data_IF_329141766010
#
_entry.id   IF_329141766010
#
_cell.length_a   1.000
_cell.length_b   1.000
_cell.length_c   1.000
_cell.angle_alpha   90.00
_cell.angle_beta   90.00
_cell.angle_gamma   90.00
#
_symmetry.space_group_name_H-M   'P 1'
#
loop_
_entity.id
_entity.type
_entity.pdbx_description
1 polymer ?
#
# COMPACT_ATOMS: atom_id res chain seq x y z
N UNK A 1 -11.49 -6.58 25.75
CA UNK A 1 -10.05 -6.83 25.62
C UNK A 1 -9.89 -8.41 25.53
N UNK A 2 -10.50 -9.31 25.98
CA UNK A 2 -10.24 -10.86 25.97
C UNK A 2 -11.06 -11.23 24.34
N UNK A 3 -12.27 -11.18 24.06
CA UNK A 3 -12.32 -11.37 22.30
C UNK A 3 -11.46 -10.91 21.36
N UNK A 4 -11.21 -9.53 21.59
CA UNK A 4 -9.94 -8.64 20.99
C UNK A 4 -8.66 -9.68 20.56
N UNK A 5 -8.21 -9.73 21.62
CA UNK A 5 -6.66 -10.68 22.04
C UNK A 5 -7.08 -11.88 21.40
N UNK A 6 -8.36 -12.84 21.75
CA UNK A 6 -8.59 -14.03 20.69
C UNK A 6 -8.55 -13.77 19.65
N UNK A 7 -9.44 -13.06 18.65
CA UNK A 7 -9.53 -12.81 17.59
C UNK A 7 -8.05 -12.49 16.80
N UNK A 8 -6.88 -11.47 17.50
CA UNK A 8 -5.72 -11.22 17.74
C UNK A 8 -4.85 -12.63 17.21
N UNK A 9 -4.83 -13.63 18.12
CA UNK A 9 -4.33 -14.84 18.14
C UNK A 9 -4.61 -15.69 16.83
N UNK A 10 -6.01 -15.83 16.84
CA UNK A 10 -6.54 -16.89 16.10
C UNK A 10 -5.91 -16.03 14.62
N UNK A 11 -5.82 -14.63 14.23
CA UNK A 11 -5.50 -14.56 12.54
C UNK A 11 -4.63 -14.39 12.69
N UNK A 12 -3.78 -14.91 13.84
CA UNK A 12 -2.16 -14.16 13.33
C UNK A 12 -1.71 -12.82 13.04
N UNK A 13 -2.65 -12.07 13.74
CA UNK A 13 -2.61 -10.39 13.71
C UNK A 13 -1.86 -10.03 14.87
N UNK A 14 -1.21 -8.80 13.99
CA UNK A 14 -0.16 -8.15 14.96
C UNK A 14 -1.40 -6.73 15.33
N UNK A 15 -2.19 -6.56 15.16
CA UNK A 15 -3.26 -5.72 15.75
C UNK A 15 -4.42 -6.35 15.47
N UNK A 16 -5.66 -5.53 15.69
CA UNK A 16 -6.63 -5.50 15.95
C UNK A 16 -7.77 -4.55 16.12
N UNK A 17 -8.38 -3.89 15.09
CA UNK A 17 -9.08 -2.57 14.97
C UNK A 17 -10.24 -2.40 15.34
N UNK A 18 -11.02 -1.71 16.09
CA UNK A 18 -12.37 -1.19 15.71
C UNK A 18 -12.22 0.81 15.83
N UNK A 19 -13.09 0.76 14.52
CA UNK A 19 -13.14 2.40 14.50
C UNK A 19 -14.60 3.06 14.00
N UNK A 20 -15.07 3.61 15.22
CA UNK A 20 -16.50 3.77 15.48
C UNK A 20 -17.05 5.22 14.76
N UNK A 21 -17.77 5.41 13.75
CA UNK A 21 -18.05 6.31 13.05
C UNK A 21 -19.09 7.52 13.87
N UNK A 22 -19.41 7.03 14.85
CA UNK A 22 -20.41 8.20 15.74
C UNK A 22 -19.26 8.73 16.65
N UNK A 23 -18.50 8.41 17.33
CA UNK A 23 -17.52 8.57 18.01
C UNK A 23 -16.08 9.10 17.64
N UNK A 24 -15.84 8.56 16.52
CA UNK A 24 -14.87 8.60 15.81
C UNK A 24 -13.18 8.13 16.28
N UNK A 25 -13.52 7.13 17.86
CA UNK A 25 -12.52 6.73 18.42
C UNK A 25 -12.35 5.52 17.54
N UNK A 26 -10.71 5.17 17.37
CA UNK A 26 -9.76 4.24 16.92
C UNK A 26 -9.24 3.22 18.08
N UNK A 27 -10.04 2.39 18.53
CA UNK A 27 -9.31 1.37 19.34
C UNK A 27 -8.76 0.26 18.60
N UNK A 28 -7.95 0.02 19.78
CA UNK A 28 -6.81 -1.06 19.14
C UNK A 28 -7.20 -2.22 19.76
N UNK A 29 -6.48 -3.84 20.08
CA UNK A 29 -6.45 -4.55 21.63
C UNK A 29 -5.69 -4.11 22.36
N UNK A 30 -5.13 -2.92 22.42
CA UNK A 30 -4.17 -1.86 23.40
C UNK A 30 -4.89 -1.00 24.15
N UNK A 31 -6.30 -0.73 23.42
CA UNK A 31 -7.10 -0.40 24.08
C UNK A 31 -7.76 1.60 23.18
N UNK A 32 -8.24 2.44 23.87
CA UNK A 32 -7.75 3.71 22.66
C UNK A 32 -6.74 3.86 22.39
N UNK A 33 -6.65 3.82 21.16
CA UNK A 33 -5.22 4.32 20.22
C UNK A 33 -5.49 5.92 19.72
N UNK A 34 -6.55 6.41 19.38
CA UNK A 34 -6.53 7.63 18.58
C UNK A 34 -8.02 8.09 18.42
N UNK A 35 -8.22 9.04 18.42
CA UNK A 35 -9.64 10.01 17.61
C UNK A 35 -9.67 10.51 16.20
N UNK A 36 -9.97 9.41 15.76
CA UNK A 36 -9.73 10.68 14.10
C UNK A 36 -10.63 11.55 13.97
N UNK A 37 -10.34 12.48 13.14
CA UNK A 37 -10.82 13.99 12.46
C UNK A 37 -10.91 13.77 10.80
N UNK A 38 -12.35 14.42 10.34
CA UNK A 38 -12.18 14.67 9.10
C UNK A 38 -11.19 15.74 8.29
N UNK A 39 -10.74 16.25 9.09
CA UNK A 39 -9.29 17.27 8.71
C UNK A 39 -8.10 16.63 9.39
N UNK A 40 -7.90 15.23 9.67
CA UNK A 40 -6.89 14.64 10.52
C UNK A 40 -5.71 14.47 8.87
N UNK A 41 -4.42 14.82 8.86
CA UNK A 41 -3.97 14.35 7.80
C UNK A 41 -3.73 13.14 7.85
N UNK A 42 -3.67 12.05 6.88
CA UNK A 42 -4.03 10.45 6.30
C UNK A 42 -5.04 10.02 7.04
N UNK A 43 -6.19 10.27 7.70
CA UNK A 43 -7.14 9.80 8.34
C UNK A 43 -8.82 9.77 7.38
N UNK A 44 -8.20 10.14 5.73
CA UNK A 44 -9.47 10.48 5.08
C UNK A 44 -9.91 8.95 4.73
N UNK A 45 -9.01 7.69 4.25
CA UNK A 45 -9.18 6.69 4.38
C UNK A 45 -10.49 5.92 4.74
N UNK A 46 -10.72 6.38 6.00
CA UNK A 46 -11.85 6.21 7.16
C UNK A 46 -12.75 6.70 6.71
N UNK A 47 -12.79 8.13 5.92
CA UNK A 47 -14.37 8.36 5.90
C UNK A 47 -14.52 7.55 4.59
N UNK A 48 -13.65 8.14 3.01
CA UNK A 48 -13.77 7.38 1.93
C UNK A 48 -14.45 5.83 1.56
N UNK A 49 -13.93 4.94 2.95
CA UNK A 49 -14.26 3.70 2.92
C UNK A 49 -15.72 3.53 3.40
N UNK A 50 -16.01 4.59 4.55
CA UNK A 50 -17.26 4.51 5.06
C UNK A 50 -18.32 4.84 3.87
N UNK A 51 -18.19 5.89 3.17
CA UNK A 51 -18.84 6.71 1.84
C UNK A 51 -18.65 5.58 0.79
N UNK A 52 -17.89 5.38 0.27
CA UNK A 52 -17.93 4.27 -0.97
C UNK A 52 -18.81 3.41 -0.51
N UNK A 53 -19.21 3.01 0.41
CA UNK A 53 -20.01 2.10 0.75
C UNK A 53 -19.78 0.42 0.36
N UNK A 54 -18.88 -0.08 0.46
CA UNK A 54 -18.40 -1.38 0.02
C UNK A 54 -18.27 -1.78 1.20
N UNK A 55 -17.89 -3.24 1.29
CA UNK A 55 -18.48 -3.94 2.60
C UNK A 55 -17.03 -4.55 2.89
N UNK A 56 -15.87 -4.62 2.17
CA UNK A 56 -14.41 -4.77 2.64
C UNK A 56 -13.91 -3.61 1.92
N UNK A 57 -12.38 -3.67 2.72
CA UNK A 57 -11.31 -2.65 1.75
C UNK A 57 -9.55 -3.21 2.01
N UNK A 58 -8.77 -4.06 1.61
CA UNK A 58 -7.58 -4.57 1.62
C UNK A 58 -6.53 -3.23 1.24
N UNK A 59 -5.90 -2.82 2.33
CA UNK A 59 -4.82 -1.78 2.06
C UNK A 59 -3.30 -2.51 2.71
N UNK A 60 -2.21 -1.90 1.94
CA UNK A 60 -1.11 -2.20 2.49
C UNK A 60 -0.14 -0.61 2.78
N UNK A 61 -0.05 -0.49 3.95
CA UNK A 61 0.09 0.71 4.39
C UNK A 61 1.54 0.67 6.00
N UNK A 62 2.31 1.87 6.08
CA UNK A 62 2.54 2.11 7.58
C UNK A 62 1.85 2.07 8.46
N UNK A 63 1.97 1.24 9.25
CA UNK A 63 0.97 1.60 10.79
C UNK A 63 1.67 2.90 11.07
N UNK A 64 0.54 3.60 11.47
CA UNK A 64 0.76 5.39 12.14
C UNK A 64 1.56 4.97 13.58
N UNK A 65 1.90 4.02 14.10
CA UNK A 65 2.48 4.37 15.76
C UNK A 65 3.71 3.64 15.07
N UNK A 66 3.83 2.10 14.38
CA UNK A 66 5.50 0.98 14.43
C UNK A 66 6.04 1.78 13.55
N UNK A 67 5.52 2.23 12.39
CA UNK A 67 5.90 2.55 10.98
C UNK A 67 6.38 1.07 10.30
N UNK A 68 5.95 -0.03 10.99
CA UNK A 68 6.03 -1.05 10.25
C UNK A 68 5.47 -1.78 8.99
N UNK A 69 5.36 -1.84 8.07
CA UNK A 69 4.54 -2.47 6.75
C UNK A 69 3.46 -3.42 7.33
N UNK A 70 2.29 -2.82 6.99
CA UNK A 70 1.36 -3.68 7.56
C UNK A 70 0.07 -4.23 6.59
N UNK A 71 -0.52 -5.50 6.06
CA UNK A 71 -1.77 -5.48 5.52
C UNK A 71 -2.77 -4.76 6.33
N UNK A 72 -4.02 -4.30 5.97
CA UNK A 72 -5.27 -3.99 7.09
C UNK A 72 -6.29 -4.69 5.77
N UNK A 73 -6.97 -5.38 6.68
CA UNK A 73 -8.04 -6.09 6.49
C UNK A 73 -9.47 -5.47 7.03
N UNK A 74 -10.06 -4.61 6.47
CA UNK A 74 -10.75 -3.66 7.06
C UNK A 74 -12.51 -4.17 6.14
N UNK A 75 -13.16 -4.70 7.22
CA UNK A 75 -14.39 -4.77 7.11
C UNK A 75 -15.59 -3.50 7.92
N UNK A 76 -16.30 -3.70 6.80
CA UNK A 76 -17.18 -1.89 7.38
C UNK A 76 -18.46 -3.17 8.05
N UNK A 77 -19.18 -2.39 9.33
CA UNK A 77 -20.48 -2.90 10.54
C UNK A 77 -21.30 -1.70 10.02
N UNK A 78 -22.44 -2.05 10.45
CA UNK A 78 -23.49 -1.30 10.95
C UNK A 78 -24.32 -1.95 12.10
N UNK A 79 -24.36 -1.19 13.36
CA UNK A 79 -24.72 -1.45 14.04
C UNK A 79 -26.50 -1.15 14.73
N UNK A 80 -26.92 -0.40 13.79
CA UNK A 80 -27.58 0.36 13.62
C UNK A 80 -27.79 1.95 14.30
N UNK A 81 -28.79 2.45 14.06
CA UNK A 81 -28.53 4.01 14.82
C UNK A 81 -27.81 4.91 13.67
N UNK A 82 -27.46 4.50 13.33
CA UNK A 82 -26.10 5.99 12.26
C UNK A 82 -25.36 5.27 13.33
N UNK A 83 -24.67 3.80 13.98
CA UNK A 83 -23.68 3.17 14.45
C UNK A 83 -22.43 2.42 13.60
N UNK A 84 -22.34 2.95 11.89
CA UNK A 84 -21.64 2.56 11.33
C UNK A 84 -20.04 2.47 11.71
N UNK A 85 -19.04 1.85 10.82
CA UNK A 85 -17.81 1.72 11.20
C UNK A 85 -16.95 0.85 10.66
N UNK A 86 -16.18 0.60 11.20
CA UNK A 86 -14.49 -0.04 10.37
C UNK A 86 -13.75 -1.18 11.67
N UNK A 87 -14.32 -2.50 11.20
CA UNK A 87 -13.69 -2.97 12.02
C UNK A 87 -12.65 -4.40 11.27
N UNK A 88 -11.52 -4.17 12.00
CA UNK A 88 -9.88 -4.72 11.13
C UNK A 88 -8.98 -5.42 11.61
N UNK A 89 -8.23 -6.06 10.85
CA UNK A 89 -6.93 -6.68 11.02
C UNK A 89 -5.64 -6.10 10.38
N UNK A 90 -4.60 -5.99 11.27
CA UNK A 90 -3.39 -5.77 10.85
C UNK A 90 -2.46 -6.00 11.04
N UNK A 91 -1.73 -7.17 9.95
CA UNK A 91 -0.92 -8.25 9.54
C UNK A 91 0.46 -7.67 8.98
N UNK A 92 1.41 -8.29 9.72
CA UNK A 92 2.73 -7.81 9.71
C UNK A 92 2.94 -7.80 7.68
N UNK A 93 3.16 -7.17 7.10
CA UNK A 93 4.01 -7.42 6.00
C UNK A 93 5.52 -6.88 5.81
N UNK A 94 6.07 -6.75 6.60
CA UNK A 94 7.99 -6.14 6.73
C UNK A 94 8.51 -7.91 5.67
N UNK A 95 8.32 -9.01 5.92
CA UNK A 95 8.57 -9.68 5.03
C UNK A 95 8.54 -9.59 3.78
N UNK A 96 7.68 -8.85 2.88
CA UNK A 96 7.17 -8.30 1.58
C UNK A 96 7.90 -7.26 1.60
N UNK A 97 8.26 -6.35 2.34
CA UNK A 97 8.72 -5.29 2.02
C UNK A 97 10.45 -5.42 1.83
N UNK A 98 11.02 -6.88 2.76
CA UNK A 98 12.05 -7.00 2.47
C UNK A 98 12.08 -7.58 1.61
N UNK A 99 11.66 -8.52 0.96
CA UNK A 99 11.51 -9.09 -0.52
C UNK A 99 11.72 -8.11 -1.78
N UNK A 100 10.63 -7.09 -1.84
CA UNK A 100 10.77 -5.92 -2.55
C UNK A 100 12.00 -5.33 -2.30
N UNK A 101 12.55 -5.18 -1.36
CA UNK A 101 13.51 -4.23 -0.97
C UNK A 101 15.17 -5.36 -1.84
N UNK A 102 15.05 -6.68 -1.39
CA UNK A 102 16.20 -7.11 -1.97
C UNK A 102 16.00 -8.20 -3.33
N UNK A 103 14.85 -7.89 -3.86
CA UNK A 103 14.58 -8.76 -5.01
C UNK A 103 15.79 -8.03 -6.21
N UNK A 104 15.96 -9.15 -6.84
CA UNK A 104 16.64 -8.37 -8.53
C UNK A 104 15.78 -9.02 -9.26
N UNK A 105 16.22 -8.33 -10.81
CA UNK A 105 15.07 -8.62 -11.64
C UNK A 105 16.71 -8.52 -12.65
N UNK A 106 16.95 -10.30 -13.30
CA UNK A 106 18.10 -10.43 -13.91
C UNK A 106 19.08 -10.04 -12.82
N UNK A 107 20.19 -9.35 -13.12
CA UNK A 107 21.50 -8.62 -12.75
C UNK A 107 21.44 -7.96 -11.80
N UNK A 108 20.86 -7.07 -12.03
CA UNK A 108 20.74 -5.58 -11.16
C UNK A 108 19.26 -4.96 -10.78
N UNK A 109 18.39 -5.36 -11.86
CA UNK A 109 16.96 -4.82 -11.90
C UNK A 109 16.12 -4.86 -10.30
N UNK A 110 15.53 -4.55 -10.59
CA UNK A 110 14.74 -3.93 -9.05
C UNK A 110 13.62 -4.09 -9.78
N UNK A 111 12.37 -4.61 -8.00
CA UNK A 111 11.24 -4.45 -7.95
C UNK A 111 10.87 -3.15 -6.98
N UNK A 112 9.39 -2.75 -6.91
CA UNK A 112 9.07 -1.61 -6.38
C UNK A 112 7.09 -1.41 -6.42
N UNK A 113 6.99 -1.41 -5.37
CA UNK A 113 5.27 -0.60 -5.27
C UNK A 113 4.82 0.44 -5.12
N UNK A 114 4.12 0.73 -6.15
CA UNK A 114 3.35 2.09 -6.49
C UNK A 114 2.09 2.26 -5.99
N UNK A 115 1.55 3.44 -5.84
CA UNK A 115 -0.09 3.53 -5.55
C UNK A 115 -0.98 3.84 -6.58
N UNK A 116 -2.06 3.80 -6.88
CA UNK A 116 -2.93 4.27 -7.96
C UNK A 116 -2.78 5.40 -8.41
N UNK A 117 -2.34 6.47 -7.29
CA UNK A 117 -1.77 8.23 -7.72
C UNK A 117 -0.55 8.66 -8.20
N UNK A 118 0.38 7.43 -7.98
CA UNK A 118 1.70 7.07 -8.31
C UNK A 118 2.24 7.79 -7.27
N UNK A 119 2.24 7.77 -5.87
CA UNK A 119 3.10 7.79 -4.89
C UNK A 119 3.85 6.39 -4.34
N UNK A 120 5.24 6.37 -4.63
CA UNK A 120 5.73 5.07 -3.91
C UNK A 120 5.43 4.24 -2.61
N UNK A 121 5.16 3.19 -2.44
CA UNK A 121 4.84 2.57 -1.44
C UNK A 121 5.62 1.95 -0.74
N UNK A 122 6.93 0.70 -1.53
CA UNK A 122 7.89 0.16 -1.21
C UNK A 122 8.68 1.01 -2.69
N UNK A 123 10.68 0.23 -1.98
CA UNK A 123 11.52 0.54 -2.94
C UNK A 123 12.54 0.11 -2.14
N UNK A 124 13.65 -0.22 -3.36
CA UNK A 124 15.13 -0.92 -2.72
C UNK A 124 15.63 0.02 -2.09
N UNK A 125 15.64 1.40 -2.35
CA UNK A 125 15.86 2.60 -1.65
C UNK A 125 15.07 2.58 -0.96
N UNK A 126 15.06 2.77 0.26
CA UNK A 126 13.57 3.27 1.60
C UNK A 126 13.62 4.95 1.43
N UNK A 127 14.62 5.80 0.92
CA UNK A 127 14.34 7.20 1.49
C UNK A 127 13.35 7.51 0.04
N UNK A 128 12.95 6.66 -0.61
CA UNK A 128 11.67 6.99 -1.99
C UNK A 128 10.31 6.64 -1.43
N UNK A 129 10.51 5.46 -0.57
CA UNK A 129 9.31 5.37 -0.14
C UNK A 129 9.04 5.93 1.27
N UNK A 130 8.62 7.58 1.48
CA UNK A 130 8.19 8.40 2.24
C UNK A 130 7.14 8.69 2.47
N UNK A 131 6.26 8.57 1.40
CA UNK A 131 4.92 8.87 0.85
C UNK A 131 5.35 10.57 0.20
N UNK A 132 6.13 11.30 0.10
CA UNK A 132 6.49 12.68 -0.20
C UNK A 132 7.03 12.15 -1.86
N UNK A 133 7.48 10.93 -2.40
CA UNK A 133 8.27 10.99 -3.59
C UNK A 133 7.28 9.74 -4.17
N UNK A 134 7.01 10.39 -5.84
CA UNK A 134 6.31 9.84 -6.60
C UNK A 134 7.11 9.21 -7.84
N UNK A 135 6.28 8.35 -8.64
CA UNK A 135 6.95 7.47 -10.13
C UNK A 135 7.21 8.49 -10.94
N UNK A 136 6.42 9.27 -11.44
CA UNK A 136 6.75 10.52 -12.37
C UNK A 136 7.95 11.20 -12.27
N UNK A 137 8.30 11.35 -10.94
CA UNK A 137 9.40 12.15 -10.54
C UNK A 137 11.03 11.53 -10.08
N UNK A 138 10.76 10.22 -10.82
CA UNK A 138 12.19 9.38 -10.94
C UNK A 138 13.10 9.80 -11.93
N UNK A 139 14.62 9.25 -11.53
CA UNK A 139 15.41 9.66 -12.91
C UNK A 139 14.63 8.73 -13.96
N UNK A 140 14.80 9.60 -15.28
CA UNK A 140 14.22 9.18 -16.32
C UNK A 140 13.03 9.08 -16.93
N UNK A 141 12.00 8.89 -15.56
CA UNK A 141 10.60 8.48 -15.63
C UNK A 141 9.76 10.43 -15.94
N UNK A 142 8.07 10.10 -16.71
CA UNK A 142 8.04 11.38 -16.75
C UNK A 142 6.33 10.97 -16.32
N UNK A 143 5.85 12.09 -16.73
CA UNK A 143 4.23 12.00 -16.51
C UNK A 143 3.31 11.29 -17.15
N UNK A 144 3.88 11.12 -18.33
CA UNK A 144 3.21 10.25 -19.82
C UNK A 144 3.50 8.58 -19.17
N UNK A 145 4.94 8.28 -19.52
CA UNK A 145 5.71 7.34 -18.65
C UNK A 145 4.52 6.78 -17.12
N UNK A 146 4.72 7.38 -16.68
CA UNK A 146 3.80 6.96 -15.52
C UNK A 146 2.32 6.54 -15.61
N UNK A 147 1.84 7.19 -16.17
CA UNK A 147 -0.09 7.43 -16.76
C UNK A 147 0.08 6.38 -17.51
N UNK A 148 1.19 5.63 -18.66
CA UNK A 148 1.02 4.52 -19.16
C UNK A 148 1.66 3.24 -18.50
N UNK A 149 1.99 3.19 -17.45
CA UNK A 149 2.37 2.19 -16.66
C UNK A 149 1.16 2.03 -15.35
N UNK A 150 0.71 3.20 -14.82
CA UNK A 150 -0.30 3.25 -14.07
C UNK A 150 -1.94 3.42 -14.56
N UNK A 151 -2.23 2.52 -15.93
CA UNK A 151 -3.41 2.38 -16.62
C UNK A 151 -4.37 1.47 -16.19
N UNK A 152 -3.79 0.44 -15.05
CA UNK A 152 -4.78 -0.33 -14.39
C UNK A 152 -4.76 -1.87 -15.55
N UNK A 153 -4.26 -1.79 -16.25
CA UNK A 153 -4.12 -3.08 -17.25
C UNK A 153 -3.31 -4.06 -16.42
N UNK A 154 -3.69 -5.43 -17.08
CA UNK A 154 -2.93 -6.75 -15.99
C UNK A 154 -1.48 -6.77 -16.36
N UNK A 155 -1.17 -6.24 -17.31
CA UNK A 155 0.52 -5.63 -17.88
C UNK A 155 0.57 -4.80 -18.55
N UNK A 156 1.77 -4.11 -18.40
CA UNK A 156 2.19 -2.95 -19.18
C UNK A 156 3.67 -2.99 -19.56
N UNK A 157 4.40 -2.54 -20.25
CA UNK A 157 5.52 -2.49 -20.52
C UNK A 157 6.06 -1.26 -21.38
N UNK A 158 7.53 -0.70 -20.90
CA UNK A 158 8.08 0.39 -22.01
C UNK A 158 9.47 0.68 -21.67
N UNK A 159 10.03 0.78 -22.98
CA UNK A 159 11.48 1.29 -22.65
C UNK A 159 11.60 2.81 -22.06
N UNK A 160 12.41 3.17 -21.04
CA UNK A 160 13.10 4.49 -20.83
C UNK A 160 14.89 4.94 -20.80
N UNK A 161 15.32 5.55 -21.04
CA UNK A 161 16.53 6.36 -21.44
C UNK A 161 16.86 6.67 -19.49
N UNK A 162 17.89 6.07 -19.33
CA UNK A 162 18.80 6.63 -18.26
C UNK A 162 20.17 7.09 -18.16
N UNK A 163 20.76 7.77 -17.22
CA UNK A 163 22.05 7.97 -17.70
C UNK A 163 23.28 6.70 -17.91
N UNK A 164 22.79 5.44 -17.47
CA UNK A 164 23.49 4.22 -17.74
C UNK A 164 23.28 3.42 -19.17
N UNK A 165 21.91 3.90 -19.87
CA UNK A 165 21.12 3.34 -21.17
C UNK A 165 20.02 3.18 -20.80
N UNK A 166 19.49 2.54 -21.84
CA UNK A 166 18.03 2.46 -22.20
C UNK A 166 17.55 1.11 -21.09
N UNK A 167 16.17 1.28 -20.22
CA UNK A 167 15.79 0.40 -19.32
C UNK A 167 14.87 0.09 -19.76
N UNK A 168 13.99 -1.35 -19.60
CA UNK A 168 12.64 -1.80 -19.41
C UNK A 168 12.24 -1.96 -18.37
N UNK A 169 10.99 -0.97 -18.18
CA UNK A 169 10.17 -0.87 -16.94
C UNK A 169 8.75 -1.87 -17.41
N UNK A 170 8.43 -2.49 -16.55
CA UNK A 170 7.04 -3.47 -16.47
C UNK A 170 6.36 -3.19 -15.61
N UNK A 171 4.91 -3.00 -15.63
CA UNK A 171 4.27 -2.71 -14.86
C UNK A 171 3.03 -3.65 -14.54
N UNK A 172 2.17 -4.58 -13.36
CA UNK A 172 1.48 -5.31 -13.35
C UNK A 172 0.27 -4.55 -12.01
N UNK A 173 -1.02 -4.74 -12.30
CA UNK A 173 -2.26 -3.56 -11.57
C UNK A 173 -2.53 -4.79 -10.78
N UNK A 174 -2.77 -5.06 -9.49
CA UNK A 174 -2.94 -5.69 -8.07
C UNK A 174 -5.02 -5.19 -7.77
N UNK A 175 -5.90 -5.32 -8.73
CA UNK A 175 -6.82 -4.76 -8.16
C UNK A 175 -7.44 -4.25 -6.92
N UNK A 176 -7.08 -5.38 -6.15
CA UNK A 176 -7.99 -5.29 -4.88
C UNK A 176 -7.39 -4.64 -3.94
N UNK A 177 -6.27 -3.82 -3.95
CA UNK A 177 -4.63 -3.27 -3.33
C UNK A 177 -5.14 -1.88 -4.20
N UNK A 178 -5.37 -1.56 -5.28
CA UNK A 178 -5.01 -0.25 -5.84
C UNK A 178 -3.56 -0.01 -5.94
N UNK A 179 -2.80 -0.96 -6.53
CA UNK A 179 -1.12 -0.82 -5.84
C UNK A 179 -1.33 -1.17 -7.55
N UNK A 180 -0.24 -1.34 -7.46
CA UNK A 180 1.01 -1.92 -8.84
C UNK A 180 2.21 -2.05 -9.00
N UNK A 181 2.99 -3.15 -9.24
CA UNK A 181 3.90 -3.77 -8.97
C UNK A 181 4.45 -3.29 -9.81
N UNK A 182 5.92 -2.67 -9.69
CA UNK A 182 6.65 -2.50 -11.28
C UNK A 182 7.92 -3.03 -11.39
N UNK A 183 9.00 -3.37 -11.96
CA UNK A 183 9.76 -4.24 -12.48
C UNK A 183 10.79 -3.54 -13.16
N UNK A 184 11.85 -2.70 -13.19
CA UNK A 184 12.72 -2.66 -13.87
C UNK A 184 14.29 -3.27 -14.41
N UNK A 185 15.03 -2.89 -15.34
CA UNK A 185 16.01 -3.81 -15.15
C UNK A 185 16.75 -3.27 -16.68
N UNK A 186 18.50 -2.83 -17.24
CA UNK A 186 18.32 -2.81 -18.29
C UNK A 186 17.86 -3.32 -19.36
N UNK A 187 18.03 -2.88 -20.42
CA UNK A 187 17.26 -3.52 -21.35
C UNK A 187 18.14 -4.12 -22.36
N UNK A 188 20.07 -4.40 -22.14
CA UNK A 188 20.90 -5.27 -22.15
C UNK A 188 20.35 -6.71 -21.33
N UNK A 189 20.13 -6.78 -20.44
CA UNK A 189 19.73 -7.85 -19.76
C UNK A 189 18.67 -8.78 -19.98
N UNK A 190 17.26 -8.24 -20.38
CA UNK A 190 16.57 -8.83 -20.97
C UNK A 190 16.81 -9.65 -22.49
N UNK A 191 17.61 -9.03 -23.25
CA UNK A 191 17.86 -9.66 -24.74
C UNK A 191 19.11 -10.50 -24.67
N UNK A 192 19.55 -11.22 -23.52
CA UNK A 192 21.08 -12.26 -23.80
C UNK A 192 21.03 -12.53 -24.92
N UNK A 193 22.38 -12.28 -25.15
CA UNK A 193 23.22 -12.32 -26.03
C UNK A 193 23.11 -13.99 -26.60
#
# INVERSE_FOLDING_TARGET
MKYASSVKKQAGAETVLWVSGSTQKYLTNEGLGRMLSSKGQGEQWFYDFLEKGTSQMLAIDKDAISSQYMMFINIRFDAGDKRQGIAGLGLSVDPLAQTVRSYKVGESGSVFLVRGNGSILMHRDSALADGAHWLKDLPGFSASLSSALLDKKPFVHSVYDTAEGPHIVASSYVPELDLYVLAELPEAQVLGD
#
